data_IF_962355031348
#
_entry.id   IF_962355031348
#
_cell.length_a   1.000
_cell.length_b   1.000
_cell.length_c   1.000
_cell.angle_alpha   90.00
_cell.angle_beta   90.00
_cell.angle_gamma   90.00
#
_symmetry.space_group_name_H-M   'P 1'
#
loop_
_entity.id
_entity.type
_entity.pdbx_description
1 polymer ?
#
# COMPACT_ATOMS: atom_id res chain seq x y z
N UNK A 1 10.53 35.27 0.87
CA UNK A 1 11.19 33.98 1.71
C UNK A 1 9.41 33.20 1.58
N UNK A 2 8.24 33.81 2.27
CA UNK A 2 7.62 32.55 2.43
C UNK A 2 6.39 31.89 0.84
N UNK A 3 6.29 32.94 -0.31
CA UNK A 3 5.84 32.33 -1.53
C UNK A 3 7.55 30.96 -1.94
N UNK A 4 8.80 31.72 -1.99
CA UNK A 4 10.03 30.89 -1.87
C UNK A 4 9.58 29.39 -1.64
N UNK A 5 9.09 29.02 -0.65
CA UNK A 5 9.00 27.76 -0.07
C UNK A 5 8.26 27.25 -0.52
N UNK A 6 7.08 27.70 -0.93
CA UNK A 6 6.02 26.93 -1.30
C UNK A 6 5.75 26.77 -3.33
N UNK A 7 6.82 27.64 -3.79
CA UNK A 7 7.58 27.47 -5.19
C UNK A 7 8.01 26.62 -4.90
N UNK A 8 9.75 26.29 -4.50
CA UNK A 8 10.62 25.18 -4.13
C UNK A 8 9.75 23.86 -3.52
N UNK A 9 8.79 23.96 -3.17
CA UNK A 9 8.08 22.41 -2.95
C UNK A 9 7.66 22.11 -4.39
N UNK A 10 6.36 23.04 -4.93
CA UNK A 10 6.27 22.44 -6.20
C UNK A 10 7.63 22.21 -7.46
N UNK A 11 8.40 22.73 -7.50
CA UNK A 11 9.14 22.30 -7.93
C UNK A 11 10.16 21.53 -7.49
N UNK A 12 10.28 20.93 -6.46
CA UNK A 12 10.79 19.40 -6.00
C UNK A 12 9.84 18.08 -6.18
N UNK A 13 8.20 18.70 -6.31
CA UNK A 13 7.36 17.63 -6.42
C UNK A 13 6.99 17.52 -7.68
N UNK A 14 7.46 18.22 -8.78
CA UNK A 14 7.75 18.04 -9.47
C UNK A 14 8.84 17.01 -10.37
N UNK A 15 9.73 17.55 -10.09
CA UNK A 15 10.98 16.91 -10.60
C UNK A 15 10.73 15.51 -9.71
N UNK A 16 10.23 15.16 -8.54
CA UNK A 16 10.26 14.09 -7.91
C UNK A 16 9.21 12.98 -8.58
N UNK A 17 7.90 13.39 -9.03
CA UNK A 17 7.08 13.05 -9.60
C UNK A 17 7.81 12.26 -11.11
N UNK A 18 8.43 13.11 -11.65
CA UNK A 18 9.12 12.93 -13.32
C UNK A 18 9.69 11.64 -12.42
N UNK A 19 10.95 11.43 -11.96
CA UNK A 19 12.53 11.02 -11.39
C UNK A 19 11.46 9.41 -10.95
N UNK A 20 10.46 9.76 -10.40
CA UNK A 20 9.23 8.38 -9.82
C UNK A 20 8.70 7.62 -10.93
N UNK A 21 8.39 8.86 -12.26
CA UNK A 21 7.73 7.83 -13.34
C UNK A 21 8.84 7.07 -14.90
N UNK A 22 9.85 7.65 -14.21
CA UNK A 22 11.42 7.13 -14.95
C UNK A 22 11.64 5.95 -14.56
N UNK A 23 11.82 5.87 -13.28
CA UNK A 23 11.96 4.98 -12.37
C UNK A 23 10.96 3.41 -12.86
N UNK A 24 9.45 4.22 -12.29
CA UNK A 24 8.73 2.93 -13.01
C UNK A 24 8.58 2.05 -14.21
N UNK A 25 9.26 3.35 -15.32
CA UNK A 25 9.73 2.69 -16.70
C UNK A 25 11.22 1.37 -16.70
N UNK A 26 11.99 2.43 -15.58
CA UNK A 26 13.02 1.15 -15.73
C UNK A 26 12.67 0.01 -14.83
N UNK A 27 11.95 0.12 -14.31
CA UNK A 27 11.68 -1.05 -12.98
C UNK A 27 10.69 -2.20 -14.38
N UNK A 28 9.91 -1.60 -14.57
CA UNK A 28 8.84 -2.40 -16.07
C UNK A 28 10.13 -3.16 -16.99
N UNK A 29 11.04 -2.42 -17.23
CA UNK A 29 11.94 -2.96 -18.77
C UNK A 29 12.88 -3.91 -18.09
N UNK A 30 13.06 -3.73 -16.85
CA UNK A 30 14.17 -4.41 -15.87
C UNK A 30 12.95 -5.94 -15.66
N UNK A 31 11.77 -5.92 -15.37
CA UNK A 31 11.32 -6.54 -14.87
C UNK A 31 10.61 -7.98 -16.28
N UNK A 32 10.49 -7.24 -17.61
CA UNK A 32 10.45 -7.41 -19.15
C UNK A 32 11.68 -8.35 -19.59
N UNK A 33 12.65 -7.53 -18.89
CA UNK A 33 14.33 -8.40 -19.55
C UNK A 33 14.50 -9.63 -18.97
N UNK A 34 14.09 -9.73 -17.67
CA UNK A 34 14.74 -10.97 -16.92
C UNK A 34 13.69 -11.90 -16.13
N UNK A 35 12.56 -11.41 -16.20
CA UNK A 35 11.37 -12.05 -15.28
C UNK A 35 11.12 -13.58 -16.42
N UNK A 36 11.46 -13.85 -17.36
CA UNK A 36 11.53 -15.55 -17.91
C UNK A 36 12.53 -16.06 -17.42
N UNK A 37 13.32 -15.14 -17.09
CA UNK A 37 15.07 -16.50 -16.85
C UNK A 37 14.37 -16.56 -15.87
N UNK A 38 14.33 -15.50 -14.69
CA UNK A 38 14.00 -15.93 -12.90
C UNK A 38 12.95 -16.47 -12.88
N UNK A 39 11.79 -16.91 -13.95
CA UNK A 39 10.78 -18.06 -13.80
C UNK A 39 11.02 -19.72 -14.28
N UNK A 40 12.13 -19.52 -15.14
CA UNK A 40 12.54 -20.83 -15.68
C UNK A 40 13.63 -21.24 -14.66
N UNK A 41 14.46 -20.40 -13.84
CA UNK A 41 15.75 -20.75 -13.34
C UNK A 41 14.76 -21.57 -11.78
N UNK A 42 13.42 -20.38 -11.53
CA UNK A 42 13.00 -21.08 -10.07
C UNK A 42 11.92 -22.47 -10.34
N UNK A 43 11.58 -22.60 -11.67
CA UNK A 43 11.11 -23.91 -11.92
C UNK A 43 11.78 -24.99 -12.31
N UNK A 44 13.33 -24.85 -12.55
CA UNK A 44 14.09 -25.53 -12.74
C UNK A 44 14.66 -26.18 -10.59
N UNK A 45 14.46 -25.06 -10.15
CA UNK A 45 14.36 -25.80 -8.97
C UNK A 45 12.91 -25.92 -8.03
N UNK A 46 12.05 -26.23 -8.88
CA UNK A 46 10.87 -26.72 -8.43
C UNK A 46 10.22 -25.88 -7.59
N UNK A 47 10.36 -24.64 -8.08
CA UNK A 47 9.62 -23.03 -7.20
C UNK A 47 8.58 -22.56 -8.11
N UNK A 48 7.73 -21.95 -7.89
CA UNK A 48 6.55 -20.62 -8.63
C UNK A 48 7.05 -19.70 -7.94
N UNK A 49 7.56 -19.29 -6.89
CA UNK A 49 7.99 -17.94 -6.23
C UNK A 49 9.40 -18.39 -5.69
N UNK A 50 10.19 -16.68 -4.52
CA UNK A 50 11.26 -17.31 -3.81
C UNK A 50 12.49 -16.39 -4.13
N UNK A 51 13.73 -16.85 -4.21
CA UNK A 51 14.55 -16.49 -4.91
C UNK A 51 15.41 -17.35 -5.46
N UNK A 52 16.04 -16.94 -6.27
CA UNK A 52 16.85 -17.62 -7.25
C UNK A 52 18.39 -16.70 -7.84
N UNK A 53 19.02 -17.28 -8.60
CA UNK A 53 20.28 -16.51 -8.84
C UNK A 53 20.57 -16.76 -10.33
N UNK A 54 20.17 -15.58 -11.49
CA UNK A 54 20.44 -16.06 -12.75
C UNK A 54 21.51 -15.26 -13.43
N UNK A 55 22.27 -15.62 -14.42
CA UNK A 55 23.64 -14.96 -15.06
C UNK A 55 23.52 -14.11 -15.56
N UNK A 56 23.87 -12.77 -16.39
CA UNK A 56 23.67 -11.96 -16.92
C UNK A 56 24.69 -11.52 -17.48
N UNK A 57 25.22 -12.13 -18.58
CA UNK A 57 26.74 -12.38 -19.03
C UNK A 57 27.68 -12.63 -17.96
N UNK A 58 28.81 -11.25 -17.51
CA UNK A 58 29.53 -11.75 -16.44
C UNK A 58 28.99 -11.47 -15.05
N UNK A 59 27.64 -11.29 -14.37
CA UNK A 59 27.44 -10.51 -13.56
C UNK A 59 25.98 -11.84 -13.27
N UNK A 60 26.56 -12.16 -11.82
CA UNK A 60 25.44 -12.57 -10.67
C UNK A 60 24.24 -11.79 -9.96
N UNK A 61 22.95 -12.49 -10.48
CA UNK A 61 22.24 -11.54 -10.81
C UNK A 61 20.97 -12.43 -9.22
N UNK A 62 20.53 -11.36 -8.03
CA UNK A 62 19.89 -11.79 -7.12
C UNK A 62 18.22 -11.60 -7.55
N UNK A 63 17.46 -12.81 -7.80
CA UNK A 63 16.23 -12.28 -8.30
C UNK A 63 15.07 -12.58 -6.94
N UNK A 64 13.79 -11.89 -7.10
CA UNK A 64 12.94 -12.54 -6.36
C UNK A 64 11.61 -12.72 -7.17
N UNK A 65 10.93 -13.82 -6.84
CA UNK A 65 9.41 -13.35 -7.26
C UNK A 65 8.51 -13.94 -6.19
N UNK A 66 7.93 -12.34 -5.47
CA UNK A 66 7.41 -12.90 -4.65
C UNK A 66 5.89 -13.89 -4.25
N UNK A 67 5.48 -14.14 -3.26
CA UNK A 67 4.18 -15.28 -3.32
C UNK A 67 2.80 -13.91 -2.87
N UNK A 68 2.23 -13.80 -4.19
CA UNK A 68 1.54 -12.75 -3.96
C UNK A 68 -0.06 -13.53 -3.59
N UNK A 69 -0.88 -13.43 -2.32
CA UNK A 69 -2.01 -13.97 -1.53
C UNK A 69 -2.78 -12.96 -1.72
N UNK A 70 -4.07 -13.48 -2.39
CA UNK A 70 -5.45 -12.79 -2.72
C UNK A 70 -6.40 -13.53 -1.82
N UNK A 71 -7.08 -12.37 -0.70
CA UNK A 71 -8.50 -13.12 -0.30
C UNK A 71 -10.00 -12.99 -1.12
N UNK A 72 -10.73 -13.52 -1.27
CA UNK A 72 -11.38 -13.63 -1.44
C UNK A 72 -12.65 -12.87 -0.12
N UNK A 73 -13.22 -11.70 0.10
CA UNK A 73 -13.19 -10.62 1.20
C UNK A 73 -14.91 -11.06 1.73
N UNK A 74 -15.71 -11.21 0.60
CA UNK A 74 -16.59 -12.01 1.27
C UNK A 74 -16.83 -13.16 2.05
N UNK A 75 -16.11 -14.17 1.34
CA UNK A 75 -15.81 -15.31 1.29
C UNK A 75 -15.14 -15.13 3.17
N UNK A 76 -14.08 -14.01 3.18
CA UNK A 76 -13.46 -14.45 4.35
C UNK A 76 -14.12 -13.84 5.52
N UNK A 77 -14.88 -12.84 5.49
CA UNK A 77 -15.73 -11.72 6.09
C UNK A 77 -16.65 -12.86 6.80
N UNK A 78 -17.64 -14.10 5.82
CA UNK A 78 -18.53 -14.62 6.06
C UNK A 78 -17.87 -16.17 7.19
N UNK A 79 -16.25 -16.12 7.07
CA UNK A 79 -15.98 -16.89 7.80
C UNK A 79 -15.44 -16.83 9.10
N UNK A 80 -15.16 -15.54 8.51
CA UNK A 80 -14.64 -14.77 10.43
C UNK A 80 -15.88 -14.75 11.44
N UNK A 81 -16.77 -14.82 10.42
CA UNK A 81 -18.57 -14.19 11.30
C UNK A 81 -18.58 -16.01 12.18
N UNK A 82 -18.22 -16.76 11.55
CA UNK A 82 -18.91 -18.01 11.98
C UNK A 82 -17.15 -18.38 12.90
N UNK A 83 -16.77 -18.02 13.24
CA UNK A 83 -15.59 -18.15 14.21
C UNK A 83 -16.06 -17.95 15.09
N UNK A 84 -15.92 -18.47 16.96
CA UNK A 84 -15.71 -18.23 17.97
C UNK A 84 -15.19 -16.53 17.97
N UNK A 85 -15.47 -15.61 18.87
CA UNK A 85 -15.03 -14.12 18.55
C UNK A 85 -13.41 -14.40 18.85
N UNK A 86 -12.67 -15.01 19.73
CA UNK A 86 -11.85 -15.18 20.12
C UNK A 86 -10.46 -15.21 18.95
N UNK A 87 -11.27 -16.65 18.15
CA UNK A 87 -10.41 -17.19 16.63
C UNK A 87 -10.70 -16.25 15.45
N UNK A 88 -11.75 -15.50 15.69
CA UNK A 88 -12.14 -14.29 14.55
C UNK A 88 -11.19 -13.27 15.10
N UNK A 89 -10.52 -12.70 15.71
CA UNK A 89 -10.33 -11.39 16.59
C UNK A 89 -8.22 -12.05 16.40
N UNK A 90 -8.24 -13.55 16.58
CA UNK A 90 -6.62 -14.11 16.22
C UNK A 90 -6.50 -13.68 14.82
N UNK A 91 -7.54 -14.19 14.30
CA UNK A 91 -6.40 -14.76 12.50
C UNK A 91 -7.12 -13.07 11.50
N UNK A 92 -8.17 -12.25 12.11
CA UNK A 92 -8.72 -11.18 11.43
C UNK A 92 -8.50 -10.17 12.01
N UNK A 93 -7.79 -8.85 11.52
CA UNK A 93 -7.64 -7.69 12.12
C UNK A 93 -8.94 -6.70 11.66
N UNK A 94 -10.18 -6.56 12.38
CA UNK A 94 -10.89 -5.68 11.88
C UNK A 94 -11.12 -4.65 12.48
N UNK A 95 -10.84 -3.34 11.32
CA UNK A 95 -10.94 -1.58 11.71
C UNK A 95 -11.86 -1.03 11.16
N UNK A 96 -12.62 -0.97 12.77
CA UNK A 96 -13.84 -0.50 12.12
C UNK A 96 -13.73 1.57 12.07
N UNK A 97 -13.91 2.17 10.75
CA UNK A 97 -13.72 3.65 11.31
C UNK A 97 -14.97 4.22 10.31
N UNK A 98 -15.18 5.51 11.07
CA UNK A 98 -16.48 6.39 10.72
C UNK A 98 -15.73 7.39 10.05
N UNK A 99 -15.87 7.95 8.84
CA UNK A 99 -15.83 8.77 7.71
C UNK A 99 -16.26 10.02 8.64
N UNK A 100 -15.21 11.31 8.46
CA UNK A 100 -15.58 12.26 9.71
C UNK A 100 -16.83 12.89 8.83
N UNK A 101 -17.07 12.95 7.47
CA UNK A 101 -18.21 13.58 7.31
C UNK A 101 -19.50 12.77 7.48
N UNK A 102 -19.32 11.41 7.55
CA UNK A 102 -20.20 10.88 8.06
C UNK A 102 -21.28 11.10 9.20
N UNK A 103 -19.69 11.34 10.20
CA UNK A 103 -20.13 11.67 11.81
C UNK A 103 -20.61 13.35 12.15
N UNK A 104 -20.07 13.72 11.49
CA UNK A 104 -20.75 15.20 11.33
C UNK A 104 -21.88 15.62 10.91
N UNK A 105 -22.85 15.18 9.48
CA UNK A 105 -23.58 14.74 8.86
C UNK A 105 -25.11 13.65 9.85
N UNK A 106 -24.26 13.27 11.33
CA UNK A 106 -24.94 12.04 11.56
C UNK A 106 -25.65 13.02 12.82
N UNK A 107 -27.37 12.11 12.66
CA UNK A 107 -28.30 12.53 13.82
C UNK A 107 -27.48 12.82 15.22
N UNK A 108 -28.33 14.22 15.92
CA UNK A 108 -27.58 14.14 17.43
C UNK A 108 -27.54 12.92 18.16
N UNK A 109 -28.75 11.80 17.91
CA UNK A 109 -28.56 10.57 18.85
C UNK A 109 -27.59 9.97 18.39
N UNK A 110 -26.65 9.59 17.45
CA UNK A 110 -26.22 8.76 16.77
C UNK A 110 -23.90 9.37 16.85
N UNK A 111 -24.42 10.88 16.84
CA UNK A 111 -23.57 11.63 17.21
C UNK A 111 -23.49 11.59 18.42
N UNK A 112 -23.60 11.52 19.32
CA UNK A 112 -23.35 11.51 20.74
C UNK A 112 -22.93 10.48 21.27
N UNK A 113 -23.50 9.02 20.54
CA UNK A 113 -22.99 7.78 21.14
C UNK A 113 -21.42 7.10 20.42
N UNK A 114 -21.22 8.41 18.73
CA UNK A 114 -19.91 8.53 18.85
C UNK A 114 -18.61 8.74 19.11
N UNK A 115 -19.46 10.21 20.08
CA UNK A 115 -18.09 10.65 20.81
C UNK A 115 -17.55 10.07 21.43
N UNK A 116 -17.87 9.55 22.28
CA UNK A 116 -16.71 8.40 23.54
C UNK A 116 -15.96 7.64 22.70
N UNK A 117 -16.62 7.40 21.29
CA UNK A 117 -15.38 6.07 20.87
C UNK A 117 -14.09 7.60 19.80
N UNK A 118 -14.54 8.51 19.72
CA UNK A 118 -13.85 9.62 19.28
C UNK A 118 -12.42 10.40 19.86
N UNK A 119 -11.51 10.62 19.19
CA UNK A 119 -10.44 11.51 19.56
C UNK A 119 -10.01 12.30 18.81
N UNK A 120 -9.89 13.50 18.75
CA UNK A 120 -9.25 14.58 17.67
C UNK A 120 -8.30 14.71 18.15
N UNK A 121 -7.44 14.82 17.77
CA UNK A 121 -5.97 15.79 17.90
C UNK A 121 -4.84 16.47 16.55
N UNK A 122 -4.37 17.23 16.83
CA UNK A 122 -4.14 17.87 16.02
C UNK A 122 -3.25 17.76 14.37
N UNK A 123 -3.37 17.60 13.94
CA UNK A 123 -3.20 16.19 12.67
C UNK A 123 -1.72 17.14 12.20
N UNK A 124 -1.28 17.25 10.58
CA UNK A 124 -0.53 17.43 9.88
C UNK A 124 -0.41 19.13 9.56
N UNK A 125 0.32 19.85 9.60
CA UNK A 125 -0.17 21.10 9.61
C UNK A 125 0.41 20.94 7.40
N UNK A 126 -0.67 21.87 6.81
CA UNK A 126 -0.90 21.76 5.63
C UNK A 126 -0.80 23.63 5.24
N UNK A 127 -0.06 23.85 4.54
CA UNK A 127 -0.59 25.23 3.92
C UNK A 127 -0.22 25.33 2.22
N UNK A 128 -1.49 25.62 1.39
CA UNK A 128 -1.57 25.73 0.18
C UNK A 128 -1.61 27.21 -0.03
N UNK A 129 -1.54 27.61 -1.42
CA UNK A 129 -2.06 28.80 -1.79
C UNK A 129 -3.42 28.95 -2.12
N UNK A 130 -3.93 30.09 -2.03
CA UNK A 130 -5.59 30.31 -2.45
C UNK A 130 -5.46 30.63 -3.65
N UNK A 131 -6.25 29.76 -4.66
CA UNK A 131 -6.13 29.94 -6.21
C UNK A 131 -7.17 30.74 -6.55
#
# INVERSE_FOLDING_TARGET
MSNQLLERREELRAIIDGHKKELSDINEKIQDTWQQEVRDALRAAGKDFGSTTIMSGNKKLKAKIGKKVTWDQDKLFDQLNKMSPENAKHYGKLVVSVEERKYTAAPPDIKNQLEDCRTVEMGSFSIEEDK
#
